data_IF_064163816439
#
_entry.id   IF_064163816439
#
_cell.length_a   1.000
_cell.length_b   1.000
_cell.length_c   1.000
_cell.angle_alpha   90.00
_cell.angle_beta   90.00
_cell.angle_gamma   90.00
#
_symmetry.space_group_name_H-M   'P 1'
#
loop_
_entity.id
_entity.type
_entity.pdbx_description
1 polymer ?
#
# COMPACT_ATOMS: atom_id res chain seq x y z
N UNK A 1 31.49 12.67 -42.37
CA UNK A 1 30.63 11.44 -42.28
C UNK A 1 30.79 10.55 -41.53
N UNK A 2 31.80 10.50 -40.97
CA UNK A 2 31.93 9.33 -39.78
C UNK A 2 31.05 9.97 -38.10
N UNK A 3 31.33 11.43 -38.30
CA UNK A 3 30.82 11.60 -36.74
C UNK A 3 29.41 11.91 -37.18
N UNK A 4 28.60 11.74 -37.96
CA UNK A 4 27.21 11.73 -37.94
C UNK A 4 26.65 10.37 -36.96
N UNK A 5 26.90 9.16 -37.26
CA UNK A 5 27.03 7.62 -36.87
C UNK A 5 26.85 8.01 -35.00
N UNK A 6 27.60 8.60 -34.38
CA UNK A 6 27.91 8.85 -33.24
C UNK A 6 27.19 9.75 -32.56
N UNK A 7 26.65 10.57 -33.26
CA UNK A 7 25.68 12.08 -32.44
C UNK A 7 23.98 10.82 -32.70
N UNK A 8 23.49 10.15 -33.18
CA UNK A 8 22.08 9.46 -33.27
C UNK A 8 22.33 8.74 -31.85
N UNK A 9 23.49 7.81 -31.46
CA UNK A 9 23.52 7.01 -30.32
C UNK A 9 23.91 7.72 -29.09
N UNK A 10 24.19 8.60 -29.17
CA UNK A 10 24.41 9.48 -27.45
C UNK A 10 22.34 10.20 -27.46
N UNK A 11 22.46 10.40 -28.71
CA UNK A 11 20.39 10.92 -28.59
C UNK A 11 19.58 9.94 -27.91
N UNK A 12 19.80 8.34 -28.52
CA UNK A 12 18.90 7.15 -28.06
C UNK A 12 18.76 6.93 -26.78
N UNK A 13 20.16 7.05 -25.69
CA UNK A 13 20.84 6.38 -23.79
C UNK A 13 19.88 7.19 -23.19
N UNK A 14 19.65 8.74 -23.55
CA UNK A 14 18.64 9.40 -22.85
C UNK A 14 17.56 8.93 -22.29
N UNK A 15 16.79 8.86 -23.60
CA UNK A 15 15.92 7.94 -23.66
C UNK A 15 15.38 6.79 -22.70
N UNK A 16 16.23 5.86 -22.85
CA UNK A 16 15.83 5.07 -22.13
C UNK A 16 16.65 4.96 -20.39
N UNK A 17 17.28 6.06 -20.24
CA UNK A 17 17.40 6.33 -18.78
C UNK A 17 15.81 7.04 -18.41
N UNK A 18 15.35 7.79 -19.22
CA UNK A 18 13.87 8.02 -18.82
C UNK A 18 12.52 7.84 -18.75
N UNK A 19 12.37 6.11 -19.21
CA UNK A 19 11.60 5.18 -19.13
C UNK A 19 11.84 4.34 -17.96
N UNK A 20 13.18 4.23 -17.63
CA UNK A 20 13.37 3.16 -16.64
C UNK A 20 13.16 3.92 -15.22
N UNK A 21 12.77 5.07 -14.83
CA UNK A 21 12.59 6.22 -14.09
C UNK A 21 10.99 6.40 -13.84
N UNK A 22 9.83 5.68 -15.04
CA UNK A 22 8.72 5.87 -14.59
C UNK A 22 7.72 4.93 -13.91
N UNK A 23 8.91 3.64 -13.81
CA UNK A 23 8.26 2.28 -13.44
C UNK A 23 8.63 2.49 -11.44
N UNK A 24 7.01 2.70 -11.08
CA UNK A 24 7.67 2.57 -9.79
C UNK A 24 6.41 1.20 -8.99
N UNK A 25 7.28 0.83 -8.06
CA UNK A 25 6.44 -0.30 -7.26
C UNK A 25 5.12 -0.06 -6.59
N UNK A 26 4.45 -0.38 -6.59
CA UNK A 26 2.85 -0.26 -5.48
C UNK A 26 3.84 -0.09 -4.40
N UNK A 27 2.98 0.66 -3.59
CA UNK A 27 3.41 0.10 -1.41
C UNK A 27 2.65 -1.16 -1.28
N UNK A 28 3.45 -2.22 -0.32
CA UNK A 28 2.63 -2.95 -0.25
C UNK A 28 1.83 -2.49 1.16
N UNK A 29 0.69 -3.44 1.27
CA UNK A 29 -0.58 -3.41 1.55
C UNK A 29 -0.86 -4.06 2.78
N UNK A 30 -0.74 -4.03 4.58
CA UNK A 30 -1.23 -3.78 5.67
C UNK A 30 -2.59 -4.02 5.40
N UNK A 31 -3.68 -5.27 5.43
CA UNK A 31 -4.91 -5.17 5.70
C UNK A 31 -5.22 -5.20 7.11
N UNK A 32 -6.03 -4.83 7.84
CA UNK A 32 -6.64 -5.09 9.08
C UNK A 32 -7.92 -5.40 9.26
N UNK A 33 -8.58 -6.17 9.33
CA UNK A 33 -10.54 -6.94 9.54
C UNK A 33 -10.68 -7.33 10.94
N UNK A 34 -11.17 -6.55 11.85
CA UNK A 34 -11.74 -6.59 13.04
C UNK A 34 -13.26 -5.86 12.90
N UNK A 35 -13.11 -5.54 14.35
CA UNK A 35 -14.76 -5.08 15.04
C UNK A 35 -14.54 -3.92 15.24
N UNK A 36 -15.15 -2.96 16.35
CA UNK A 36 -15.24 -1.58 16.61
C UNK A 36 -14.14 -1.58 17.29
N UNK A 37 -13.19 -2.44 17.76
CA UNK A 37 -11.69 -2.40 18.48
C UNK A 37 -11.10 -1.40 17.36
N UNK A 38 -11.30 -1.98 16.18
CA UNK A 38 -9.90 -1.82 15.49
C UNK A 38 -10.57 -0.81 14.67
N UNK A 39 -11.98 -0.25 14.58
CA UNK A 39 -12.60 0.75 13.73
C UNK A 39 -12.39 2.14 14.04
N UNK A 40 -12.07 2.09 15.42
CA UNK A 40 -11.67 2.85 16.26
C UNK A 40 -13.05 3.37 17.09
N UNK A 41 -14.02 2.98 17.87
CA UNK A 41 -15.19 3.35 17.76
C UNK A 41 -15.00 3.79 18.90
N UNK A 42 -15.82 5.18 19.12
CA UNK A 42 -16.15 6.26 20.31
C UNK A 42 -14.67 7.21 20.50
N UNK A 43 -13.81 6.60 19.62
CA UNK A 43 -12.17 7.79 19.85
C UNK A 43 -11.72 8.15 18.56
N UNK A 44 -11.22 9.41 19.09
CA UNK A 44 -11.01 9.88 17.71
C UNK A 44 -9.90 9.21 16.79
N UNK A 45 -10.41 9.50 15.38
CA UNK A 45 -9.57 8.53 14.48
C UNK A 45 -8.26 8.53 14.02
N UNK A 46 -7.66 9.56 14.44
CA UNK A 46 -6.12 9.43 15.25
C UNK A 46 -5.70 9.16 16.23
N UNK A 47 -6.19 8.92 16.88
CA UNK A 47 -5.91 7.56 18.21
C UNK A 47 -6.43 6.42 18.04
N UNK A 48 -6.89 5.98 17.26
CA UNK A 48 -6.93 4.73 17.01
C UNK A 48 -5.72 3.66 16.43
N UNK A 49 -5.57 2.57 17.16
CA UNK A 49 -4.43 1.78 17.01
C UNK A 49 -4.02 1.82 15.69
N UNK A 50 -4.92 1.36 14.53
CA UNK A 50 -4.63 1.11 13.23
C UNK A 50 -4.11 2.57 12.84
N UNK A 51 -4.30 3.75 13.01
CA UNK A 51 -4.14 4.89 12.48
C UNK A 51 -2.54 5.14 13.27
N UNK A 52 -2.02 4.76 14.36
CA UNK A 52 -1.03 4.35 15.10
C UNK A 52 -0.19 3.84 14.52
N UNK A 53 -0.52 2.33 14.29
CA UNK A 53 0.16 1.68 13.46
C UNK A 53 0.77 2.12 12.01
N UNK A 54 0.09 2.61 11.59
CA UNK A 54 0.50 3.52 10.21
C UNK A 54 1.37 4.58 10.46
N UNK A 55 1.55 5.62 11.60
CA UNK A 55 2.38 6.25 11.76
C UNK A 55 3.72 5.67 12.17
N UNK A 56 3.55 4.49 12.99
CA UNK A 56 4.86 3.96 13.28
C UNK A 56 5.68 3.74 11.79
N UNK A 57 4.90 3.16 11.12
CA UNK A 57 5.31 2.67 9.75
C UNK A 57 6.08 3.59 9.24
N UNK A 58 5.84 4.77 8.84
CA UNK A 58 6.34 5.78 8.35
C UNK A 58 7.03 6.52 8.75
N UNK A 59 6.98 6.56 9.98
CA UNK A 59 8.27 7.20 11.63
C UNK A 59 9.80 6.24 11.13
N UNK A 60 9.19 4.96 10.88
CA UNK A 60 10.38 4.19 10.74
C UNK A 60 10.82 4.34 9.41
N UNK A 61 10.56 4.24 8.75
CA UNK A 61 11.01 4.37 7.05
C UNK A 61 10.41 3.12 6.05
N UNK A 62 9.28 2.40 6.60
CA UNK A 62 8.72 1.37 5.95
C UNK A 62 7.60 2.36 5.16
N UNK A 63 7.52 1.63 3.91
CA UNK A 63 6.53 2.08 2.60
C UNK A 63 5.68 1.42 2.70
N UNK A 64 4.89 0.69 3.97
CA UNK A 64 3.77 -0.16 3.94
C UNK A 64 2.61 0.63 3.95
N UNK A 65 1.77 0.47 2.93
CA UNK A 65 0.41 1.08 3.44
C UNK A 65 -0.50 0.47 4.30
N UNK A 66 -1.05 0.85 5.77
CA UNK A 66 -2.11 0.74 6.53
C UNK A 66 -3.94 0.60 5.91
N UNK A 67 -4.72 -0.10 5.28
CA UNK A 67 -5.80 -0.17 5.35
C UNK A 67 -6.98 -0.90 6.70
N UNK A 68 -7.35 -0.13 7.36
CA UNK A 68 -8.42 -0.54 7.90
C UNK A 68 -9.78 -0.87 7.18
N UNK A 69 -9.76 -2.17 7.32
CA UNK A 69 -11.30 -3.13 6.65
C UNK A 69 -12.49 -3.22 7.75
N UNK A 70 -12.17 -2.86 8.95
CA UNK A 70 -12.20 -2.98 10.35
C UNK A 70 -14.31 -2.76 10.31
N UNK A 71 -14.92 -3.21 10.74
CA UNK A 71 -16.47 -2.87 11.08
C UNK A 71 -16.92 -2.87 12.18
N UNK A 72 -17.32 -1.99 13.25
CA UNK A 72 -17.84 -2.04 14.17
C UNK A 72 -19.01 -2.79 14.52
N UNK A 73 -19.86 -3.32 15.38
CA UNK A 73 -19.92 -4.72 15.42
C UNK A 73 -20.15 -5.97 14.47
N UNK A 74 -19.33 -5.77 13.89
CA UNK A 74 -19.22 -7.21 12.89
C UNK A 74 -18.29 -8.18 14.08
N UNK A 75 -18.91 -9.66 13.34
CA UNK A 75 -18.58 -11.04 14.05
C UNK A 75 -17.64 -11.68 13.41
N UNK A 76 -16.62 -12.64 13.95
CA UNK A 76 -15.82 -13.55 13.22
C UNK A 76 -16.53 -14.14 11.80
N UNK A 77 -17.95 -14.29 11.66
CA UNK A 77 -18.28 -14.91 10.39
C UNK A 77 -18.65 -13.97 9.91
N UNK A 78 -18.99 -13.17 9.80
CA UNK A 78 -19.17 -11.64 8.70
C UNK A 78 -17.72 -11.34 8.90
N UNK A 79 -16.81 -11.18 9.20
CA UNK A 79 -15.33 -10.51 8.60
C UNK A 79 -14.80 -12.20 8.02
N UNK A 80 -15.09 -13.36 7.59
CA UNK A 80 -15.06 -14.36 7.46
C UNK A 80 -15.40 -14.19 5.73
N UNK A 81 -16.46 -13.95 5.88
CA UNK A 81 -17.78 -13.90 4.55
C UNK A 81 -16.87 -12.51 3.48
N UNK A 82 -16.30 -11.60 4.23
CA UNK A 82 -15.94 -10.57 3.60
C UNK A 82 -14.25 -11.06 3.15
N UNK A 83 -13.83 -11.60 3.84
CA UNK A 83 -12.20 -11.62 3.82
C UNK A 83 -11.71 -12.03 2.25
N UNK A 84 -12.42 -13.28 1.24
CA UNK A 84 -12.03 -13.41 -0.19
C UNK A 84 -11.84 -12.10 -0.86
N UNK A 85 -13.27 -11.60 -1.04
CA UNK A 85 -13.44 -10.02 -1.68
C UNK A 85 -11.99 -9.12 -0.90
N UNK A 86 -12.00 -8.77 -0.12
CA UNK A 86 -10.16 -7.79 0.65
C UNK A 86 -9.60 -7.87 0.41
N UNK A 87 -9.22 -9.30 0.16
CA UNK A 87 -8.01 -10.05 -0.43
C UNK A 87 -7.38 -10.18 -1.28
N UNK A 88 -8.46 -10.13 -2.16
CA UNK A 88 -8.78 -9.73 -3.91
C UNK A 88 -8.23 -8.34 -4.27
N UNK A 89 -9.25 -7.70 -3.55
CA UNK A 89 -9.33 -5.92 -3.72
C UNK A 89 -7.93 -5.39 -3.57
N UNK A 90 -7.53 -5.61 -2.34
CA UNK A 90 -6.08 -5.15 -1.13
C UNK A 90 -5.16 -6.08 -2.14
N UNK A 91 -4.81 -7.08 -2.27
CA UNK A 91 -3.54 -7.57 -2.23
C UNK A 91 -2.61 -7.56 -1.31
N UNK A 92 -3.15 -7.93 -0.02
CA UNK A 92 -2.04 -7.21 1.10
C UNK A 92 -1.12 -8.50 1.10
N UNK A 93 0.47 -8.36 1.71
CA UNK A 93 1.12 -8.49 1.90
C UNK A 93 1.08 -9.32 3.40
N UNK A 94 0.06 -9.03 4.78
CA UNK A 94 -0.15 -9.04 5.58
C UNK A 94 -1.25 -8.91 5.87
N UNK A 95 -2.46 -9.60 6.52
CA UNK A 95 -3.64 -9.22 7.06
C UNK A 95 -3.51 -9.72 8.78
N UNK A 96 -4.37 -8.79 9.49
CA UNK A 96 -3.97 -8.96 10.97
C UNK A 96 -5.79 -9.04 11.38
N UNK A 97 -6.17 -9.95 11.50
CA UNK A 97 -7.61 -10.52 11.74
C UNK A 97 -7.59 -10.03 13.54
#
# INVERSE_FOLDING_TARGET
MKSIRSRWFLILLPWLVIWSGLVRAEAPVILVLGDSLSAGYGIPAEQGWVNLLQRRLTERGFPHQVINASISGDTTSGGLSRLPAALERHRPVLVIL
#
